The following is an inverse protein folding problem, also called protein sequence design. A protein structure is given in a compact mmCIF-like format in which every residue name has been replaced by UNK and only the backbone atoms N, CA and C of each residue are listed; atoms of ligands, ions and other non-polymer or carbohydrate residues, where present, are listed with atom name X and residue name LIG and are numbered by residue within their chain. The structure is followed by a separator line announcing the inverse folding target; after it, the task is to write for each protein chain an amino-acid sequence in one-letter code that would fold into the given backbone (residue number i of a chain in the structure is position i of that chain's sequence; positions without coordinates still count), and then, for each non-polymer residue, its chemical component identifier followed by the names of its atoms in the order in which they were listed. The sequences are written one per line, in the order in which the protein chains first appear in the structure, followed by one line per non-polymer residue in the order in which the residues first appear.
data_IF_277513506164
#
_entry.id   IF_277513506164
#
_cell.length_a   1.000
_cell.length_b   1.000
_cell.length_c   1.000
_cell.angle_alpha   90.00
_cell.angle_beta   90.00
_cell.angle_gamma   90.00
#
_symmetry.space_group_name_H-M   'P 1'
#
loop_
_entity.id
_entity.type
_entity.pdbx_description
1 polymer ?
#
# COMPACT_ATOMS: atom_id res chain seq x y z
N UNK A 1 -3.94 -1.39 21.23
CA UNK A 1 -4.16 -1.97 19.66
C UNK A 1 -4.17 -2.83 18.90
N UNK A 2 -4.96 -3.76 18.14
CA UNK A 2 -4.40 -5.13 17.53
C UNK A 2 -3.89 -4.90 16.38
N UNK A 3 -2.06 -5.28 16.15
CA UNK A 3 -1.20 -5.25 14.86
C UNK A 3 -1.53 -5.27 13.55
N UNK A 4 -2.11 -4.55 12.82
CA UNK A 4 -2.19 -5.43 11.57
C UNK A 4 -1.12 -6.16 10.98
N UNK A 5 -1.56 -7.38 10.48
CA UNK A 5 -0.71 -8.49 9.43
C UNK A 5 -0.15 -7.93 8.27
N UNK A 6 1.30 -8.23 8.52
CA UNK A 6 1.97 -7.98 6.82
C UNK A 6 2.73 -8.99 6.54
N UNK A 7 2.75 -9.21 5.47
CA UNK A 7 3.73 -10.02 4.95
C UNK A 7 5.22 -9.72 4.82
N UNK A 8 6.42 -9.85 4.99
CA UNK A 8 7.46 -9.35 5.06
C UNK A 8 8.68 -10.67 4.49
N UNK A 9 9.54 -10.34 3.52
CA UNK A 9 10.60 -10.94 3.51
C UNK A 9 11.44 -10.86 4.86
N UNK A 10 11.67 -12.38 5.02
CA UNK A 10 12.05 -12.74 6.36
C UNK A 10 13.98 -11.91 6.33
N UNK A 11 14.08 -11.91 5.66
CA UNK A 11 15.71 -11.62 5.65
C UNK A 11 15.99 -9.92 5.97
N UNK A 12 14.32 -9.11 5.87
CA UNK A 12 14.13 -7.95 6.62
C UNK A 12 13.91 -8.10 7.88
N UNK A 13 14.15 -9.04 8.55
CA UNK A 13 14.02 -9.36 9.87
C UNK A 13 14.89 -9.50 10.75
N UNK A 14 16.09 -10.07 10.08
CA UNK A 14 17.37 -10.21 10.77
C UNK A 14 17.60 -11.95 10.40
N UNK A 15 16.57 -12.43 9.74
CA UNK A 15 16.96 -13.91 9.69
C UNK A 15 18.13 -14.04 8.93
N UNK A 16 18.83 -15.07 9.05
CA UNK A 16 20.00 -15.44 8.20
C UNK A 16 19.29 -16.27 6.85
N UNK A 17 18.83 -16.33 6.19
CA UNK A 17 18.10 -16.38 5.30
C UNK A 17 18.60 -15.87 3.63
N UNK A 18 19.70 -15.52 3.46
CA UNK A 18 20.01 -14.69 2.09
C UNK A 18 20.71 -15.99 1.58
N UNK A 19 21.21 -15.69 0.43
CA UNK A 19 21.92 -16.99 -0.48
C UNK A 19 23.48 -16.61 0.20
N UNK A 20 23.71 -15.95 0.67
CA UNK A 20 25.27 -15.66 1.18
C UNK A 20 25.28 -15.90 3.58
N UNK A 21 23.93 -16.64 3.66
CA UNK A 21 24.06 -16.91 4.92
C UNK A 21 23.77 -15.80 5.98
N UNK A 22 23.67 -14.39 5.31
CA UNK A 22 23.24 -13.14 5.90
C UNK A 22 22.19 -12.84 6.06
N UNK A 23 21.87 -12.15 6.47
CA UNK A 23 20.27 -10.89 6.84
C UNK A 23 20.67 -9.44 5.88
N UNK A 24 19.05 -8.72 6.21
CA UNK A 24 18.98 -7.34 5.57
C UNK A 24 18.14 -6.82 6.75
N UNK A 25 18.28 -6.54 8.13
CA UNK A 25 17.93 -5.91 8.89
C UNK A 25 17.70 -4.46 8.88
N UNK A 26 16.34 -3.97 8.96
CA UNK A 26 16.15 -2.76 8.34
C UNK A 26 15.44 -1.98 9.61
N UNK A 27 16.02 -1.14 10.38
CA UNK A 27 15.86 -0.37 11.47
C UNK A 27 14.54 0.33 11.40
N UNK A 28 14.07 0.77 10.20
CA UNK A 28 12.93 1.44 10.09
C UNK A 28 11.55 0.52 10.28
N UNK A 29 11.58 -0.87 9.69
CA UNK A 29 10.97 -1.81 9.55
C UNK A 29 10.79 -2.25 11.17
N UNK A 30 11.84 -2.77 11.91
CA UNK A 30 11.60 -3.60 12.87
C UNK A 30 11.87 -2.60 13.96
N UNK A 31 11.79 -1.57 14.25
CA UNK A 31 11.76 -0.19 15.11
C UNK A 31 10.57 0.84 15.17
N UNK A 32 10.14 1.28 13.72
CA UNK A 32 9.08 2.02 13.44
C UNK A 32 7.69 1.15 13.25
N UNK A 33 7.62 0.47 12.18
CA UNK A 33 7.08 0.00 11.49
C UNK A 33 6.29 -1.42 12.32
N UNK A 34 7.44 -1.46 13.54
CA UNK A 34 6.49 -2.98 14.41
C UNK A 34 5.49 -2.37 15.38
N UNK A 35 5.88 -1.53 15.21
CA UNK A 35 4.77 -0.92 17.04
C UNK A 35 3.25 -1.02 16.35
N UNK A 36 2.97 -0.67 15.37
CA UNK A 36 1.55 -0.74 13.94
C UNK A 36 1.34 -2.19 13.39
N UNK A 37 2.53 -2.77 13.14
CA UNK A 37 2.73 -3.84 12.46
C UNK A 37 3.12 -5.51 13.24
N UNK A 38 2.11 -6.26 12.34
CA UNK A 38 2.51 -7.59 13.00
C UNK A 38 3.13 -8.85 11.75
N UNK A 39 4.38 -8.64 11.69
CA UNK A 39 4.98 -9.09 10.72
C UNK A 39 4.95 -10.79 10.56
N UNK A 40 4.49 -11.03 9.39
CA UNK A 40 4.65 -12.57 8.79
C UNK A 40 5.93 -12.81 7.86
N UNK A 41 7.02 -13.49 8.50
CA UNK A 41 8.38 -13.83 7.68
C UNK A 41 7.91 -14.95 6.64
N UNK A 42 8.38 -14.36 4.70
CA UNK A 42 8.68 -15.44 4.54
C UNK A 42 9.46 -15.42 3.44
N UNK A 43 10.54 -16.53 3.22
CA UNK A 43 11.50 -17.05 2.71
C UNK A 43 11.75 -17.81 1.31
N UNK A 44 10.71 -17.44 0.44
CA UNK A 44 10.52 -18.19 -1.18
C UNK A 44 11.71 -19.22 -1.79
N UNK A 45 12.49 -19.18 -1.07
CA UNK A 45 14.14 -19.77 -1.76
C UNK A 45 13.86 -20.80 -0.16
N UNK A 46 13.75 -20.19 0.93
CA UNK A 46 13.59 -21.32 1.84
C UNK A 46 12.87 -22.11 1.60
N UNK A 47 11.41 -21.60 1.61
CA UNK A 47 10.15 -22.50 1.65
C UNK A 47 10.54 -23.81 0.09
N UNK A 48 10.93 -23.62 -0.94
CA UNK A 48 11.55 -24.28 -1.92
C UNK A 48 12.18 -25.62 -1.16
N UNK A 49 12.91 -25.41 -0.42
CA UNK A 49 13.83 -26.36 0.33
C UNK A 49 15.47 -25.99 -0.53
N UNK A 50 16.09 -24.70 -0.94
CA UNK A 50 16.98 -24.73 -0.99
C UNK A 50 18.05 -24.12 0.00
N UNK A 51 17.65 -24.14 1.51
CA UNK A 51 18.49 -23.75 1.97
C UNK A 51 19.55 -22.23 2.11
N UNK A 52 20.10 -22.21 3.28
CA UNK A 52 21.51 -21.19 3.18
C UNK A 52 22.38 -21.40 3.75
N UNK A 53 24.00 -21.37 3.38
CA UNK A 53 24.12 -20.59 2.05
C UNK A 53 23.18 -21.56 0.87
N UNK A 54 23.85 -20.86 -0.35
CA UNK A 54 22.74 -21.64 -1.57
C UNK A 54 23.66 -20.64 -2.85
N UNK A 55 23.17 -21.56 -3.94
CA UNK A 55 24.28 -20.71 -5.56
C UNK A 55 23.04 -19.51 -5.51
N UNK A 56 23.94 -18.66 -6.41
CA UNK A 56 23.07 -17.44 -7.04
C UNK A 56 22.01 -17.59 -7.89
N UNK A 57 21.18 -17.58 -8.02
CA UNK A 57 19.87 -17.31 -9.27
C UNK A 57 20.07 -16.00 -9.59
N UNK A 58 19.03 -16.10 -11.16
CA UNK A 58 18.67 -15.17 -11.69
C UNK A 58 17.73 -15.38 -12.75
N UNK A 59 16.94 -14.02 -13.10
CA UNK A 59 15.77 -14.13 -14.19
C UNK A 59 16.71 -14.14 -15.19
N UNK A 60 15.94 -15.14 -16.27
CA UNK A 60 16.31 -15.47 -18.23
C UNK A 60 15.06 -15.55 -18.39
N UNK A 61 15.16 -14.53 -19.75
CA UNK A 61 14.10 -14.55 -20.97
C UNK A 61 14.39 -15.50 -21.55
N UNK A 62 13.54 -16.67 -22.02
CA UNK A 62 13.84 -18.04 -23.16
C UNK A 62 11.83 -17.74 -23.59
N UNK A 63 12.02 -17.78 -25.20
CA UNK A 63 10.49 -18.07 -25.66
C UNK A 63 9.64 -17.21 -25.11
N UNK A 64 9.92 -15.32 -24.65
CA UNK A 64 8.97 -15.24 -24.08
C UNK A 64 8.35 -15.26 -22.81
N UNK A 65 9.19 -16.30 -22.11
CA UNK A 65 8.79 -16.45 -20.52
C UNK A 65 9.88 -16.59 -19.74
N UNK A 66 9.62 -15.74 -18.73
CA UNK A 66 10.69 -15.49 -17.52
C UNK A 66 10.66 -16.97 -16.90
N UNK A 67 12.07 -17.24 -16.56
CA UNK A 67 12.61 -18.15 -15.79
C UNK A 67 13.60 -17.82 -14.54
N UNK A 68 13.15 -18.36 -13.47
CA UNK A 68 14.52 -18.43 -12.50
C UNK A 68 15.32 -19.53 -12.65
N UNK A 69 16.47 -19.37 -12.50
CA UNK A 69 17.61 -20.62 -12.82
C UNK A 69 18.94 -19.79 -12.19
N UNK A 70 19.80 -20.91 -11.62
CA UNK A 70 20.90 -21.18 -11.06
C UNK A 70 22.13 -20.15 -12.54
N UNK A 71 22.70 -19.51 -11.29
CA UNK A 71 23.63 -18.88 -12.48
C UNK A 71 24.60 -19.62 -12.86
N UNK A 72 25.65 -20.42 -11.92
CA UNK A 72 26.67 -21.22 -12.25
C UNK A 72 25.80 -22.65 -12.96
N UNK A 73 24.83 -22.85 -12.59
CA UNK A 73 23.86 -23.99 -13.33
C UNK A 73 22.74 -23.74 -13.97
N UNK A 74 22.75 -23.18 -15.51
CA UNK A 74 21.56 -23.00 -16.06
C UNK A 74 20.51 -23.96 -16.19
N UNK A 75 20.62 -25.54 -15.81
CA UNK A 75 19.62 -26.54 -15.90
C UNK A 75 19.17 -26.37 -14.45
N UNK A 76 19.43 -26.10 -13.55
CA UNK A 76 19.04 -25.71 -11.73
C UNK A 76 17.65 -24.96 -12.26
N UNK A 77 17.04 -25.36 -12.83
CA UNK A 77 15.46 -24.47 -12.83
C UNK A 77 14.44 -24.09 -11.54
N UNK A 78 14.12 -22.76 -11.13
CA UNK A 78 13.62 -22.93 -9.65
C UNK A 78 12.35 -22.55 -10.19
N UNK A 79 11.55 -22.10 -11.38
CA UNK A 79 10.72 -21.53 -11.75
C UNK A 79 9.44 -22.04 -11.06
N UNK A 80 8.85 -23.43 -11.66
CA UNK A 80 8.17 -24.29 -10.64
C UNK A 80 7.99 -24.00 -9.37
N UNK A 81 9.03 -24.61 -8.77
CA UNK A 81 9.24 -24.38 -7.13
C UNK A 81 8.53 -23.69 -6.52
N UNK A 82 9.00 -22.09 -7.11
CA UNK A 82 8.54 -20.56 -6.78
C UNK A 82 7.01 -20.60 -7.08
N UNK A 83 6.09 -20.63 -7.97
CA UNK A 83 5.44 -20.39 -8.57
C UNK A 83 4.42 -21.66 -7.45
N UNK A 84 4.59 -22.27 -7.37
CA UNK A 84 4.21 -23.71 -6.53
C UNK A 84 4.04 -23.10 -5.23
N UNK A 85 5.24 -22.52 -4.58
CA UNK A 85 4.92 -22.33 -3.24
C UNK A 85 4.13 -20.91 -3.01
N UNK A 86 4.12 -19.90 -3.99
CA UNK A 86 3.16 -18.99 -4.00
C UNK A 86 2.04 -19.13 -3.63
N UNK A 87 1.37 -20.26 -4.69
CA UNK A 87 -0.04 -20.79 -4.55
C UNK A 87 -0.06 -21.67 -2.74
N UNK A 88 0.57 -22.06 -2.63
CA UNK A 88 0.55 -22.80 -1.50
C UNK A 88 0.31 -21.75 -0.39
N UNK A 89 1.10 -20.71 -0.30
CA UNK A 89 1.09 -19.51 0.67
C UNK A 89 -0.22 -18.57 0.60
N UNK A 90 -0.90 -18.93 -0.69
CA UNK A 90 -2.60 -17.87 -0.87
C UNK A 90 -2.81 -18.25 0.17
N UNK A 91 -3.74 -19.11 1.12
CA UNK A 91 -4.54 -19.10 1.67
C UNK A 91 -3.93 -18.30 3.48
N UNK A 92 -2.64 -18.30 3.86
CA UNK A 92 -1.60 -17.21 4.48
C UNK A 92 -1.70 -15.85 3.99
N UNK A 93 -1.61 -15.46 2.86
CA UNK A 93 -1.44 -14.32 1.85
C UNK A 93 -2.92 -13.66 2.11
N UNK A 94 -4.08 -14.32 2.09
CA UNK A 94 -5.34 -13.85 2.60
C UNK A 94 -5.52 -12.99 3.58
N UNK A 95 -4.88 -13.37 4.70
CA UNK A 95 -5.10 -12.66 5.76
C UNK A 95 -4.34 -11.62 6.34
N UNK A 96 -3.48 -11.16 5.01
CA UNK A 96 -2.42 -10.07 5.29
C UNK A 96 -3.13 -9.13 4.19
N UNK A 97 -2.64 -7.34 4.95
CA UNK A 97 -3.47 -6.03 4.74
C UNK A 97 -2.40 -5.51 3.77
N UNK A 98 -0.90 -6.16 3.71
CA UNK A 98 0.02 -5.42 2.64
C UNK A 98 1.77 -6.53 3.07
N UNK A 99 2.08 -6.45 2.24
CA UNK A 99 3.85 -7.17 2.40
C UNK A 99 4.69 -6.25 1.90
N UNK A 100 5.65 -6.52 2.41
CA UNK A 100 7.33 -5.86 2.38
C UNK A 100 8.30 -7.25 1.73
N UNK A 101 8.72 -6.21 0.71
CA UNK A 101 9.01 -7.58 -0.62
C UNK A 101 10.85 -6.76 -0.31
N UNK A 102 11.32 -7.85 -0.41
CA UNK A 102 13.37 -7.40 -0.45
C UNK A 102 13.62 -7.26 -1.92
N UNK A 103 14.04 -5.73 -2.35
CA UNK A 103 14.13 -5.01 -3.76
C UNK A 103 15.82 -5.93 -4.39
N UNK A 104 15.36 -6.32 -5.78
CA UNK A 104 16.44 -7.09 -6.75
C UNK A 104 16.00 -8.78 -6.72
N UNK A 105 15.87 -9.43 -5.42
CA UNK A 105 15.37 -10.26 -5.66
C UNK A 105 14.95 -11.11 -6.69
N UNK A 106 15.17 -12.10 -7.57
CA UNK A 106 15.10 -12.75 -8.61
C UNK A 106 13.48 -13.69 -8.09
N UNK A 107 13.68 -13.71 -6.81
CA UNK A 107 12.37 -14.60 -6.10
C UNK A 107 11.27 -13.61 -5.38
N UNK A 108 11.96 -12.64 -4.56
CA UNK A 108 10.69 -11.41 -3.85
C UNK A 108 10.68 -10.40 -4.70
N UNK A 109 11.91 -9.76 -5.79
CA UNK A 109 11.89 -8.41 -5.92
C UNK A 109 10.23 -8.46 -6.68
N UNK A 110 9.72 -6.51 -6.37
CA UNK A 110 8.63 -6.47 -7.16
C UNK A 110 8.59 -6.09 -8.28
N UNK A 111 9.68 -5.67 -8.69
CA UNK A 111 10.20 -4.45 -9.85
C UNK A 111 11.45 -4.17 -10.15
N UNK A 112 11.89 -3.87 -11.26
CA UNK A 112 13.24 -3.73 -11.65
C UNK A 112 14.02 -4.51 -11.06
N UNK A 113 13.48 -5.66 -11.30
CA UNK A 113 14.93 -7.31 -10.91
C UNK A 113 14.97 -7.19 -12.30
N UNK A 114 16.36 -7.87 -12.40
CA UNK A 114 17.35 -7.89 -13.81
C UNK A 114 16.70 -9.53 -14.24
N UNK A 115 16.97 -9.00 -15.69
CA UNK A 115 15.91 -10.52 -16.33
C UNK A 115 17.35 -10.22 -17.61
N UNK A 116 17.63 -11.26 -17.80
CA UNK A 116 18.90 -12.00 -18.97
C UNK A 116 18.05 -11.93 -20.39
N UNK A 117 18.55 -11.39 -21.11
CA UNK A 117 17.66 -12.06 -22.79
C UNK A 117 19.28 -11.87 -23.46
N UNK A 118 19.69 -13.18 -24.03
CA UNK A 118 21.12 -13.29 -24.63
C UNK A 118 22.32 -12.73 -23.57
N UNK A 119 22.31 -12.98 -22.39
CA UNK A 119 23.02 -12.35 -21.62
C UNK A 119 23.34 -11.17 -21.59
N UNK A 120 21.98 -9.98 -22.41
CA UNK A 120 22.34 -8.61 -21.95
C UNK A 120 21.36 -8.56 -20.46
N UNK A 121 21.53 -8.06 -19.44
CA UNK A 121 20.85 -7.22 -18.46
C UNK A 121 19.34 -6.32 -18.46
N UNK A 122 18.30 -6.36 -18.46
CA UNK A 122 17.37 -5.53 -18.73
C UNK A 122 16.56 -5.23 -16.97
N UNK A 123 16.30 -4.17 -16.63
CA UNK A 123 16.12 -3.87 -15.59
C UNK A 123 14.52 -3.53 -15.21
N UNK A 124 13.82 -4.82 -15.69
CA UNK A 124 12.58 -4.59 -16.10
C UNK A 124 11.61 -5.87 -15.51
N UNK A 125 11.75 -6.68 -15.09
CA UNK A 125 11.33 -8.00 -14.51
C UNK A 125 10.33 -7.86 -13.21
N UNK A 126 10.48 -8.80 -12.59
CA UNK A 126 9.65 -9.28 -11.39
C UNK A 126 10.11 -10.42 -11.10
N UNK A 127 10.25 -10.74 -9.78
CA UNK A 127 10.53 -11.92 -9.26
C UNK A 127 9.50 -12.99 -9.12
N UNK A 128 9.73 -14.53 -9.57
CA UNK A 128 8.71 -14.92 -9.79
C UNK A 128 7.58 -15.82 -8.92
N UNK A 129 8.41 -15.06 -7.66
CA UNK A 129 7.11 -15.53 -6.41
C UNK A 129 6.54 -14.09 -6.17
N UNK A 130 6.97 -13.12 -6.01
CA UNK A 130 6.25 -11.71 -6.11
C UNK A 130 5.50 -11.68 -6.97
N UNK A 131 5.43 -12.23 -8.50
CA UNK A 131 4.50 -11.76 -9.36
C UNK A 131 3.08 -12.49 -9.76
N UNK A 132 3.41 -13.89 -8.77
CA UNK A 132 2.35 -14.59 -9.01
C UNK A 132 1.55 -14.35 -7.23
N UNK A 133 2.22 -14.12 -6.30
CA UNK A 133 1.59 -13.48 -4.86
C UNK A 133 0.61 -12.65 -5.35
N UNK A 134 1.09 -11.21 -6.29
CA UNK A 134 0.71 -10.06 -6.22
C UNK A 134 -0.87 -10.13 -7.32
N UNK A 135 -0.35 -11.44 -8.37
CA UNK A 135 -1.25 -11.78 -9.03
C UNK A 135 -2.62 -12.94 -8.09
N UNK A 136 -2.48 -13.19 -7.23
CA UNK A 136 -3.33 -13.83 -6.29
C UNK A 136 -4.24 -13.20 -5.67
N UNK A 137 -3.33 -11.63 -5.60
CA UNK A 137 -3.45 -11.31 -4.04
C UNK A 137 -4.29 -9.73 -4.81
N UNK A 138 -5.09 -9.32 -5.82
CA UNK A 138 -4.67 -8.12 -5.91
C UNK A 138 -5.17 -6.87 -5.41
N UNK A 139 -5.99 -7.31 -4.13
CA UNK A 139 -6.37 -6.24 -3.84
C UNK A 139 -4.97 -5.56 -2.40
N UNK A 140 -4.15 -7.01 -2.58
CA UNK A 140 -2.63 -6.64 -1.12
C UNK A 140 -1.84 -5.64 -1.82
N UNK A 141 -1.74 -4.22 -1.04
CA UNK A 141 -0.54 -3.47 -0.74
C UNK A 141 0.28 -3.85 -1.02
N UNK A 142 1.21 -4.06 -1.66
CA UNK A 142 2.85 -4.68 -1.39
C UNK A 142 3.72 -3.44 -2.32
N UNK A 143 5.29 -3.52 -1.45
CA UNK A 143 5.96 -2.48 -1.80
C UNK A 143 7.61 -2.70 -1.47
N UNK A 144 8.60 -2.59 -1.84
CA UNK A 144 10.12 -3.18 -1.08
C UNK A 144 10.57 -2.19 -0.18
N UNK A 145 11.29 -2.51 0.23
CA UNK A 145 11.82 -1.91 1.28
C UNK A 145 12.69 -0.61 0.87
N UNK A 146 13.49 -0.86 -0.33
CA UNK A 146 14.27 0.16 -0.69
C UNK A 146 13.38 1.57 -0.91
N UNK A 147 11.99 1.61 -1.67
CA UNK A 147 10.87 2.40 -1.98
C UNK A 147 10.72 2.60 -0.80
N UNK A 148 10.19 2.64 0.36
CA UNK A 148 9.94 2.45 1.38
C UNK A 148 10.96 4.21 2.38
N UNK A 149 12.06 3.90 1.48
CA UNK A 149 12.98 5.32 1.75
C UNK A 149 12.00 6.81 1.35
N UNK A 150 11.58 7.05 0.30
CA UNK A 150 10.52 7.73 -0.07
C UNK A 150 9.33 7.93 0.50
N UNK A 151 9.23 9.40 1.29
CA UNK A 151 7.96 9.62 1.82
C UNK A 151 6.14 9.57 1.21
N UNK A 152 6.43 9.85 -0.36
CA UNK A 152 5.17 9.85 -0.98
C UNK A 152 5.18 8.22 -0.69
N UNK A 153 5.98 7.17 -1.35
CA UNK A 153 5.53 5.90 -1.75
C UNK A 153 5.28 5.35 -0.02
N UNK A 154 6.03 5.68 0.77
CA UNK A 154 5.79 5.16 2.36
C UNK A 154 4.65 5.12 2.70
N UNK A 155 4.22 6.47 2.49
CA UNK A 155 2.55 6.89 3.13
C UNK A 155 1.84 6.43 2.45
N UNK A 156 2.00 6.22 0.80
CA UNK A 156 0.84 5.40 0.20
C UNK A 156 0.76 3.73 0.60
N UNK A 157 1.74 3.57 0.73
CA UNK A 157 1.75 2.02 0.63
C UNK A 157 1.12 1.73 2.30
N UNK A 158 1.47 2.64 3.12
CA UNK A 158 1.14 2.19 4.39
C UNK A 158 -0.93 2.82 4.42
N UNK A 159 -1.13 4.22 3.96
CA UNK A 159 -2.29 4.35 3.79
C UNK A 159 -3.36 3.17 3.05
N UNK A 160 -3.05 2.41 2.11
CA UNK A 160 -3.42 1.47 1.27
C UNK A 160 -3.57 0.41 2.16
N UNK A 161 -2.56 0.08 3.08
CA UNK A 161 -2.65 -0.87 4.27
C UNK A 161 -3.74 -0.92 5.15
N UNK A 162 -3.99 0.34 5.48
CA UNK A 162 -4.86 0.63 6.30
C UNK A 162 -6.76 0.71 5.74
N UNK A 163 -6.31 0.93 4.51
CA UNK A 163 -7.96 1.04 3.87
C UNK A 163 -8.15 -0.34 3.77
N UNK A 164 -7.21 -1.58 3.32
CA UNK A 164 -7.73 -2.54 3.03
C UNK A 164 -7.85 -3.54 4.72
N UNK A 165 -7.19 -3.13 6.10
CA UNK A 165 -7.37 -3.38 7.44
C UNK A 165 -8.69 -3.17 7.75
N UNK A 166 -9.50 -1.85 7.06
CA UNK A 166 -10.75 -1.35 7.58
C UNK A 166 -11.51 -2.04 6.81
N UNK A 167 -11.47 -2.42 5.27
CA UNK A 167 -12.30 -3.58 4.43
C UNK A 167 -12.66 -4.73 5.60
N UNK A 168 -11.42 -5.30 5.64
CA UNK A 168 -11.16 -6.79 6.16
C UNK A 168 -12.46 -6.51 7.61
N UNK A 169 -12.13 -5.74 8.53
CA UNK A 169 -13.07 -5.54 9.66
C UNK A 169 -14.32 -5.33 9.58
N UNK A 170 -15.05 -4.61 8.08
CA UNK A 170 -15.97 -4.09 7.99
C UNK A 170 -17.10 -5.71 7.26
N UNK A 171 -15.99 -6.28 6.73
CA UNK A 171 -16.45 -7.95 6.30
C UNK A 171 -16.90 -8.85 7.33
N UNK A 172 -16.04 -8.94 8.28
CA UNK A 172 -15.88 -9.50 9.96
C UNK A 172 -16.94 -9.09 10.34
N UNK A 173 -17.62 -7.69 10.47
CA UNK A 173 -18.51 -6.85 11.21
C UNK A 173 -19.78 -7.03 10.51
N UNK A 174 -19.88 -7.67 9.23
CA UNK A 174 -21.19 -7.62 8.18
C UNK A 174 -21.36 -7.01 7.64
N UNK A 175 -21.22 -7.63 6.02
CA UNK A 175 -21.51 -6.47 5.10
C UNK A 175 -22.86 -5.68 4.69
N UNK A 176 -23.43 -4.72 4.66
CA UNK A 176 -24.59 -4.51 4.32
C UNK A 176 -24.55 -3.24 3.29
N UNK A 177 -25.67 -2.93 2.78
CA UNK A 177 -25.53 -1.47 1.42
C UNK A 177 -25.23 0.10 2.17
N UNK A 178 -25.35 0.14 3.81
CA UNK A 178 -24.95 0.70 4.38
C UNK A 178 -23.86 1.09 4.91
N UNK A 179 -23.48 -0.02 5.26
CA UNK A 179 -22.07 -0.50 5.84
C UNK A 179 -21.05 -0.11 4.87
N UNK A 180 -21.55 -0.46 3.39
CA UNK A 180 -20.13 -0.03 2.33
C UNK A 180 -20.70 1.15 1.51
N UNK A 181 -21.89 1.79 2.16
CA UNK A 181 -22.29 3.32 1.47
C UNK A 181 -21.40 4.37 2.83
N UNK A 182 -21.27 4.36 4.02
CA UNK A 182 -20.84 4.17 4.81
C UNK A 182 -19.14 4.24 5.14
N UNK A 183 -18.71 3.05 4.74
CA UNK A 183 -17.54 3.29 4.40
C UNK A 183 -16.62 3.98 3.39
N UNK A 184 -17.45 3.95 1.87
CA UNK A 184 -17.17 4.69 0.86
C UNK A 184 -16.99 6.56 1.47
N UNK A 185 -17.88 6.75 1.92
CA UNK A 185 -18.14 8.41 2.62
C UNK A 185 -16.81 8.52 3.25
N UNK A 186 -16.53 7.86 4.13
CA UNK A 186 -15.18 7.60 5.16
C UNK A 186 -14.02 7.59 4.38
N UNK A 187 -14.13 7.27 3.34
CA UNK A 187 -12.86 7.02 2.18
C UNK A 187 -12.73 7.97 1.04
N UNK A 188 -13.94 9.01 1.17
CA UNK A 188 -13.90 9.61 -0.24
C UNK A 188 -13.23 11.00 -0.55
N UNK A 189 -12.79 11.59 0.60
CA UNK A 189 -11.70 12.60 0.46
C UNK A 189 -9.89 11.95 0.32
N UNK A 190 -9.88 10.82 0.92
CA UNK A 190 -8.87 9.81 0.66
C UNK A 190 -9.24 9.45 -0.94
N UNK A 191 -9.91 8.86 -1.82
CA UNK A 191 -10.03 8.63 -2.95
C UNK A 191 -9.59 9.70 -4.10
N UNK A 192 -10.50 10.94 -3.98
CA UNK A 192 -10.44 12.55 -3.88
C UNK A 192 -8.82 12.65 -4.20
N UNK A 193 -7.63 12.48 -3.10
CA UNK A 193 -6.02 12.90 -3.34
C UNK A 193 -5.37 12.09 -4.58
N UNK A 194 -6.09 10.45 -4.91
CA UNK A 194 -5.52 9.63 -5.46
C UNK A 194 -5.93 10.06 -6.90
N UNK A 195 -7.32 10.31 -7.48
CA UNK A 195 -8.12 10.52 -8.57
C UNK A 195 -9.32 10.75 -7.99
N UNK A 196 -10.07 10.68 -9.69
CA UNK A 196 -11.58 10.86 -9.34
C UNK A 196 -12.42 9.79 -8.91
N UNK A 197 -13.34 10.02 -8.04
CA UNK A 197 -14.26 9.47 -6.97
C UNK A 197 -15.19 8.91 -7.38
N UNK A 198 -15.84 9.73 -8.96
CA UNK A 198 -17.40 9.52 -9.42
C UNK A 198 -18.07 8.18 -9.98
N UNK A 199 -16.70 7.75 -10.36
CA UNK A 199 -17.23 6.23 -10.61
C UNK A 199 -17.38 5.32 -9.48
N UNK A 200 -16.96 5.23 -8.16
CA UNK A 200 -16.96 4.47 -7.56
C UNK A 200 -18.13 4.85 -6.63
N UNK A 201 -18.57 5.88 -6.49
CA UNK A 201 -20.07 7.03 -6.50
C UNK A 201 -21.10 6.11 -6.82
N UNK A 202 -20.61 6.00 -8.22
CA UNK A 202 -21.94 5.45 -9.42
C UNK A 202 -22.32 3.73 -9.22
N UNK A 203 -21.10 3.24 -8.96
CA UNK A 203 -21.41 1.63 -8.51
C UNK A 203 -22.48 1.91 -7.17
N UNK A 204 -22.18 2.75 -6.12
CA UNK A 204 -22.98 2.58 -5.33
C UNK A 204 -24.31 3.00 -5.00
N UNK A 205 -24.59 3.74 -6.11
CA UNK A 205 -25.96 4.21 -6.49
C UNK A 205 -26.93 3.19 -7.23
N UNK A 206 -26.30 2.13 -7.80
CA UNK A 206 -26.78 0.95 -8.29
C UNK A 206 -26.70 -0.18 -7.67
N UNK A 207 -26.74 -0.03 -5.93
CA UNK A 207 -26.56 -0.93 -5.25
C UNK A 207 -28.34 -1.28 -5.01
N UNK A 208 -28.27 -2.56 -5.41
CA UNK A 208 -29.73 -3.40 -4.73
C UNK A 208 -29.01 -4.41 -3.86
N UNK A 209 -30.06 -5.26 -3.30
CA UNK A 209 -30.01 -6.16 -2.08
C UNK A 209 -29.37 -7.03 -2.67
N UNK A 210 -29.90 -7.44 -3.92
CA UNK A 210 -29.46 -8.63 -4.53
C UNK A 210 -28.08 -9.38 -4.67
N UNK A 211 -27.44 -8.23 -5.30
CA UNK A 211 -26.33 -7.76 -5.87
C UNK A 211 -24.68 -6.98 -5.11
N UNK A 212 -25.33 -7.10 -3.48
CA UNK A 212 -24.67 -6.40 -2.71
C UNK A 212 -22.58 -6.67 -2.70
N UNK A 213 -23.00 -8.47 -2.85
CA UNK A 213 -21.56 -8.93 -2.47
C UNK A 213 -20.86 -8.69 -3.90
N UNK A 214 -21.83 -8.99 -5.11
CA UNK A 214 -20.72 -8.60 -6.44
C UNK A 214 -20.31 -7.26 -6.29
N UNK A 215 -21.24 -6.41 -6.28
CA UNK A 215 -20.68 -4.73 -6.43
C UNK A 215 -19.80 -4.40 -5.33
N UNK A 216 -19.71 -5.01 -3.95
CA UNK A 216 -18.58 -5.00 -3.45
C UNK A 216 -16.83 -4.99 -3.48
N UNK A 217 -17.41 -6.58 -4.06
CA UNK A 217 -15.70 -6.58 -4.66
C UNK A 217 -15.63 -5.60 -6.00
N UNK A 218 -16.16 -5.72 -6.71
CA UNK A 218 -15.96 -4.45 -7.82
C UNK A 218 -15.50 -3.34 -7.35
N UNK A 219 -16.06 -2.91 -6.32
CA UNK A 219 -16.11 -1.60 -5.29
C UNK A 219 -14.71 -1.57 -4.83
N UNK A 220 -14.23 -2.81 -4.00
CA UNK A 220 -12.72 -2.71 -3.69
C UNK A 220 -11.96 -3.00 -4.23
N UNK A 221 -11.88 -4.04 -5.53
CA UNK A 221 -11.07 -4.22 -6.86
C UNK A 221 -10.77 -2.68 -6.89
N UNK A 222 -11.71 -1.66 -7.59
CA UNK A 222 -11.91 -0.16 -8.08
C UNK A 222 -11.00 0.69 -7.17
N UNK A 223 -11.17 0.78 -5.82
CA UNK A 223 -10.99 1.44 -4.93
C UNK A 223 -9.15 0.98 -4.76
N UNK A 224 -8.89 -0.41 -4.78
CA UNK A 224 -7.46 -0.53 -4.35
C UNK A 224 -6.48 -0.41 -5.65
N UNK A 225 -7.09 -0.27 -6.62
CA UNK A 225 -6.62 -0.02 -8.26
C UNK A 225 -5.91 1.96 -7.72
N UNK A 226 -7.26 2.66 -7.93
CA UNK A 226 -7.40 4.12 -7.43
C UNK A 226 -6.23 4.12 -6.36
N UNK A 227 -5.89 3.71 -5.51
CA UNK A 227 -4.93 4.05 -4.43
C UNK A 227 -3.29 3.88 -4.67
N UNK A 228 -3.22 2.61 -5.96
CA UNK A 228 -1.73 2.46 -5.82
C UNK A 228 -1.42 3.57 -6.74
N UNK A 229 -2.37 4.66 -7.49
CA UNK A 229 -1.66 6.23 -7.66
C UNK A 229 -1.14 6.88 -6.69
N UNK A 230 0.31 6.92 -6.22
CA UNK A 230 0.97 7.83 -5.05
C UNK A 230 -0.06 9.36 -5.10
N UNK A 231 -0.72 10.25 -4.26
CA UNK A 231 -1.30 11.18 -4.24
C UNK A 231 -0.81 12.24 -4.58
N UNK A 232 -1.07 13.48 -5.20
CA UNK A 232 -0.31 14.40 -5.75
C UNK A 232 -0.42 15.36 -4.71
N UNK A 233 0.60 16.40 -4.74
CA UNK A 233 0.56 17.61 -4.16
C UNK A 233 -1.05 18.74 -4.68
N UNK A 234 -0.88 18.69 -6.26
CA UNK A 234 -2.00 18.87 -6.85
C UNK A 234 -3.57 18.54 -6.00
N UNK A 235 -3.88 17.35 -5.87
CA UNK A 235 -5.21 16.52 -5.50
C UNK A 235 -4.64 16.74 -3.81
N UNK A 236 -4.22 16.87 -3.06
CA UNK A 236 -4.02 17.13 -1.88
C UNK A 236 -4.87 18.52 -1.86
N UNK A 237 -4.09 19.72 -2.72
CA UNK A 237 -4.74 21.07 -2.39
C UNK A 237 -6.55 20.96 -2.96
N UNK A 238 -6.33 20.45 -3.92
CA UNK A 238 -8.21 20.23 -4.21
C UNK A 238 -9.23 20.03 -2.68
N UNK A 239 -7.95 18.49 -2.36
CA UNK A 239 -9.03 17.81 -1.05
C UNK A 239 -8.94 18.83 -0.10
N UNK A 240 -7.81 19.88 0.50
CA UNK A 240 -8.30 20.58 1.27
C UNK A 240 -8.80 21.84 1.29
N UNK A 241 -8.72 22.50 -0.50
CA UNK A 241 -9.85 23.37 -0.75
C UNK A 241 -11.36 23.05 -0.22
N UNK A 242 -11.61 21.58 -1.18
CA UNK A 242 -13.24 21.19 -0.94
C UNK A 242 -13.41 20.97 0.29
N UNK A 243 -12.79 20.64 1.65
CA UNK A 243 -12.99 20.74 3.09
C UNK A 243 -12.90 22.05 3.88
N UNK A 244 -12.11 23.21 3.26
CA UNK A 244 -12.42 24.90 3.40
C UNK A 244 -13.78 25.14 3.18
N UNK A 245 -14.56 24.57 2.34
CA UNK A 245 -15.73 25.04 1.32
C UNK A 245 -16.94 24.59 3.06
N UNK A 246 -16.63 23.45 3.70
CA UNK A 246 -17.44 23.55 5.03
C UNK A 246 -17.60 24.17 6.02
N UNK A 247 -16.24 25.04 5.94
CA UNK A 247 -16.49 25.80 7.20
C UNK A 247 -16.41 27.32 6.39
N UNK A 248 -16.85 28.08 5.14
CA UNK A 248 -17.31 29.02 4.56
C UNK A 248 -18.14 29.86 5.67
N UNK A 249 -19.29 29.31 6.02
CA UNK A 249 -20.13 29.98 6.84
C UNK A 249 -19.28 30.12 8.64
N UNK A 250 -18.25 29.96 8.98
CA UNK A 250 -17.66 29.77 10.00
C UNK A 250 -16.27 30.25 10.52
N UNK A 251 -15.81 30.35 9.07
CA UNK A 251 -14.74 31.45 9.40
C UNK A 251 -14.37 32.93 9.38
N UNK A 252 -14.18 33.79 10.03
CA UNK A 252 -13.26 35.12 10.22
C UNK A 252 -12.69 35.21 9.23
N UNK A 253 -12.81 36.39 8.12
CA UNK A 253 -12.45 36.84 7.12
C UNK A 253 -10.89 36.75 6.91
N UNK A 254 -10.62 37.50 8.21
CA UNK A 254 -9.10 36.85 8.52
C UNK A 254 -8.73 35.20 8.43
N UNK A 255 -9.26 34.38 9.45
CA UNK A 255 -9.04 32.93 9.33
C UNK A 255 -9.14 32.44 7.88
N UNK A 256 -10.43 33.04 7.17
CA UNK A 256 -10.46 31.92 6.15
C UNK A 256 -9.33 32.67 4.68
N UNK A 257 -8.28 34.09 5.05
CA UNK A 257 -7.52 34.05 4.42
C UNK A 257 -5.94 34.01 4.93
N UNK A 258 -6.11 33.30 6.28
CA UNK A 258 -4.91 32.52 6.90
C UNK A 258 -4.90 30.91 5.97
N UNK A 259 -6.37 30.16 6.18
CA UNK A 259 -6.38 29.05 5.69
C UNK A 259 -6.26 28.90 4.32
N UNK A 260 -6.48 29.78 3.61
CA UNK A 260 -5.77 29.89 2.04
C UNK A 260 -4.43 30.47 1.82
N UNK A 261 -3.75 31.12 2.76
CA UNK A 261 -2.51 31.15 2.34
C UNK A 261 -1.60 30.20 2.61
N UNK A 262 -2.09 29.67 3.90
CA UNK A 262 -0.71 28.27 3.80
C UNK A 262 -1.59 26.57 3.10
N UNK A 263 -2.55 26.96 2.89
CA UNK A 263 -2.97 26.14 1.51
C UNK A 263 -1.81 26.46 0.31
N UNK A 264 -1.67 27.54 0.58
CA UNK A 264 -1.09 27.70 -0.84
C UNK A 264 0.45 27.89 -0.90
N UNK A 265 0.96 28.09 0.63
CA UNK A 265 2.52 27.50 0.65
C UNK A 265 2.53 25.66 1.06
N UNK A 266 1.50 25.26 1.42
CA UNK A 266 1.44 24.05 0.62
C UNK A 266 2.24 23.38 -0.36
N UNK A 267 0.97 23.81 -1.42
CA UNK A 267 0.58 24.03 -2.87
C UNK A 267 2.20 24.05 -3.63
N UNK A 268 3.18 25.20 -2.67
CA UNK A 268 4.23 25.62 -3.50
C UNK A 268 5.64 24.86 -2.56
N UNK A 269 5.31 24.22 -1.60
CA UNK A 269 6.39 23.30 -0.98
C UNK A 269 7.24 23.90 0.24
N UNK A 270 6.23 24.69 0.94
CA UNK A 270 6.98 26.08 1.89
C UNK A 270 6.75 25.11 2.89
N UNK A 271 5.34 24.33 3.19
CA UNK A 271 5.46 23.92 4.22
C UNK A 271 4.57 22.36 3.83
N UNK A 272 5.03 21.18 4.99
CA UNK A 272 4.09 19.69 4.91
C UNK A 272 2.76 20.19 4.87
N UNK A 273 1.97 18.97 4.39
CA UNK A 273 0.15 18.45 4.64
C UNK A 273 -0.10 18.88 6.12
N UNK A 274 1.22 18.33 6.83
CA UNK A 274 0.51 18.22 8.32
C UNK A 274 -0.40 19.97 8.64
N UNK A 275 0.36 21.12 8.33
CA UNK A 275 0.38 22.04 8.60
C UNK A 275 -0.83 22.77 8.28
N UNK A 276 -1.59 22.74 7.27
CA UNK A 276 -2.78 23.21 6.48
C UNK A 276 -3.53 21.97 7.38
N UNK A 277 -3.55 20.84 7.59
CA UNK A 277 -4.57 19.75 8.10
C UNK A 277 -4.79 20.11 9.72
N UNK A 278 -3.52 20.77 9.95
CA UNK A 278 -3.43 20.82 11.60
C UNK A 278 -4.72 22.17 11.92
N UNK A 279 -4.40 23.24 10.98
CA UNK A 279 -5.48 24.53 11.12
C UNK A 279 -6.91 23.77 10.53
N UNK A 280 -7.10 22.84 9.89
CA UNK A 280 -8.57 22.58 9.14
C UNK A 280 -9.01 22.05 10.90
N UNK A 281 -8.13 21.26 11.34
CA UNK A 281 -8.31 20.54 12.85
C UNK A 281 -9.12 21.31 13.46
N UNK A 282 -8.43 22.65 13.89
CA UNK A 282 -8.28 23.50 14.72
C UNK A 282 -9.92 24.17 14.27
N UNK A 283 -10.03 24.45 13.18
CA UNK A 283 -11.41 25.30 12.89
C UNK A 283 -12.72 24.53 13.18
N UNK A 284 -12.27 22.69 12.78
CA UNK A 284 -13.45 21.82 12.96
C UNK A 284 -13.71 21.55 14.37
N UNK A 285 -13.05 21.46 15.17
CA UNK A 285 -12.98 21.86 17.01
C UNK A 285 -14.16 22.97 17.07
N UNK A 286 -13.89 23.91 16.57
CA UNK A 286 -14.94 25.28 16.91
C UNK A 286 -16.19 24.75 16.15
N UNK A 287 -15.86 24.51 14.96
CA UNK A 287 -17.10 24.44 14.07
C UNK A 287 -17.78 23.04 13.57
N UNK A 288 -17.64 21.65 14.61
CA UNK A 288 -18.22 20.42 13.88
C UNK A 288 -18.66 20.09 13.22
N UNK A 289 -18.09 19.34 11.92
CA UNK A 289 -18.90 18.94 10.67
C UNK A 289 -18.99 17.08 10.83
N UNK A 290 -20.13 16.36 11.21
CA UNK A 290 -20.00 15.12 11.15
C UNK A 290 -19.04 14.34 9.90
N UNK A 291 -19.63 14.81 8.30
CA UNK A 291 -18.52 14.41 7.57
C UNK A 291 -17.42 14.34 7.16
N UNK A 292 -16.96 15.61 7.61
CA UNK A 292 -15.63 15.76 7.57
C UNK A 292 -14.88 14.86 9.43
N UNK A 293 -15.68 14.91 10.79
CA UNK A 293 -15.39 14.47 10.98
C UNK A 293 -15.16 12.93 11.31
N UNK A 294 -16.12 12.28 10.65
CA UNK A 294 -15.96 10.69 10.34
C UNK A 294 -14.80 10.67 8.67
N UNK A 295 -14.38 11.09 8.27
CA UNK A 295 -13.45 11.26 7.31
C UNK A 295 -11.88 10.80 7.56
N UNK A 296 -11.69 9.97 7.35
CA UNK A 296 -10.16 9.10 7.24
C UNK A 296 -9.26 9.33 6.92
N UNK A 297 -9.35 10.55 5.91
CA UNK A 297 -8.37 12.11 5.48
C UNK A 297 -7.65 12.88 5.96
N UNK A 298 -8.85 12.94 7.32
CA UNK A 298 -8.35 13.78 8.54
C UNK A 298 -7.41 13.03 9.49
N UNK A 299 -7.37 11.77 9.70
CA UNK A 299 -6.62 10.57 10.56
C UNK A 299 -6.25 9.62 9.80
N UNK A 300 -6.10 9.39 8.64
CA UNK A 300 -5.75 8.09 7.94
C UNK A 300 -4.96 6.90 8.19
N UNK A 301 -4.19 7.22 10.03
CA UNK A 301 -3.60 5.99 10.40
C UNK A 301 -3.02 6.71 11.70
N UNK A 302 -2.14 6.35 12.81
CA UNK A 302 -1.71 6.99 13.70
C UNK A 302 -0.70 7.95 13.38
N UNK A 303 -0.77 9.13 14.62
CA UNK A 303 -0.20 10.46 14.08
C UNK A 303 1.18 10.03 14.07
N UNK A 304 1.59 9.44 15.44
CA UNK A 304 2.98 8.80 15.45
C UNK A 304 3.49 8.10 14.36
N UNK A 305 3.37 8.25 13.44
CA UNK A 305 3.36 7.33 12.37
C UNK A 305 4.26 8.72 11.27
N UNK A 306 4.00 10.25 11.58
CA UNK A 306 4.07 11.54 11.13
C UNK A 306 4.68 11.32 9.95
N UNK A 307 4.08 10.56 8.49
CA UNK A 307 3.78 10.07 7.17
C UNK A 307 3.57 11.49 6.39
N UNK A 308 2.31 12.29 7.07
CA UNK A 308 2.39 13.62 6.52
C UNK A 308 3.53 14.58 6.71
N UNK A 309 3.87 14.55 7.51
CA UNK A 309 4.97 15.44 8.11
C UNK A 309 5.99 15.75 7.18
N UNK A 310 6.02 14.88 5.75
CA UNK A 310 7.41 14.94 4.87
C UNK A 310 6.87 15.19 3.50
N UNK A 311 5.15 15.23 3.27
CA UNK A 311 4.54 15.34 2.41
C UNK A 311 4.09 17.12 2.05
#
# INVERSE_FOLDING_TARGET
MKKIPIGISSCLLGQNVRYDGGHRLDAYITGTLSEYFEFHAFCPEMGIGLGAPRPTLRLVKIDNAVHCVGIKDPDWNVTEPLLNYAKQQNRLHADLCGYILKKSSPSCGMERVKVYTNNQPHADGTGIYAAEMMRLNPLLPVEEEGRLGSPELRENFIQRVYVLYRWKALLAEGLTASSLTKFHARHKLIIMSHDDYRDLGRLLSELSKAELTQIAEQYILQLMNTLKKPATRKNHVNVLQHIQGYLKKALSVDDKAELCEIIEYYRNGYVPLIVPLTLLKHHFRKSPDPYIEESYYMSPYPQELQLINRL
#
